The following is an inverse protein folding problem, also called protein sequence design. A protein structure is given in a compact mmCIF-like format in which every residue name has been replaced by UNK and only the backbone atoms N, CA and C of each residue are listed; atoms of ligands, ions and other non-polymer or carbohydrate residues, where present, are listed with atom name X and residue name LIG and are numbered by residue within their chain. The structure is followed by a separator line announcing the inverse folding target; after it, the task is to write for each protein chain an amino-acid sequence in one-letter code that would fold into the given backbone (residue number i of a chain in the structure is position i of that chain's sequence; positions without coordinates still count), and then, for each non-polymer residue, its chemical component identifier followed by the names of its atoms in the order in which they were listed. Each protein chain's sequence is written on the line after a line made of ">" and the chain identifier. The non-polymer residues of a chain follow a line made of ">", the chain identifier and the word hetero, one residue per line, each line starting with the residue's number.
data_IF_479383800360
#
_entry.id   IF_479383800360
#
_cell.length_a   1.000
_cell.length_b   1.000
_cell.length_c   1.000
_cell.angle_alpha   90.00
_cell.angle_beta   90.00
_cell.angle_gamma   90.00
#
_symmetry.space_group_name_H-M   'P 1'
#
loop_
_entity.id
_entity.type
_entity.pdbx_description
1 polymer ?
#
# COMPACT_ATOMS: atom_id res chain seq x y z
N UNK A 1 -6.07 -35.40 -4.26
CA UNK A 1 -5.42 -33.76 -3.53
C UNK A 1 -5.30 -33.53 -5.02
N UNK A 2 -5.91 -32.02 -5.41
CA UNK A 2 -5.30 -31.72 -6.79
C UNK A 2 -4.44 -30.43 -6.40
N UNK A 3 -3.22 -30.62 -6.46
CA UNK A 3 -2.44 -29.49 -6.11
C UNK A 3 -2.60 -28.59 -7.14
N UNK A 4 -3.28 -27.17 -6.72
CA UNK A 4 -3.55 -26.28 -7.41
C UNK A 4 -2.03 -25.37 -7.50
N UNK A 5 -1.47 -25.38 -8.64
CA UNK A 5 0.17 -24.76 -8.58
C UNK A 5 -0.59 -23.23 -8.52
N UNK A 6 0.20 -22.44 -7.62
CA UNK A 6 0.10 -20.82 -7.79
C UNK A 6 0.36 -20.72 -9.67
N UNK A 7 -0.78 -20.15 -10.47
CA UNK A 7 -0.27 -19.65 -11.93
C UNK A 7 1.05 -18.65 -12.03
N UNK A 8 1.43 -18.73 -12.77
CA UNK A 8 2.66 -18.24 -13.08
C UNK A 8 2.25 -16.79 -13.24
N UNK A 9 2.44 -15.63 -12.61
CA UNK A 9 2.04 -14.29 -12.47
C UNK A 9 2.41 -13.60 -13.66
N UNK A 10 3.36 -13.93 -14.56
CA UNK A 10 3.70 -13.10 -15.38
C UNK A 10 2.87 -12.95 -16.66
N UNK A 11 2.21 -14.18 -16.88
CA UNK A 11 1.48 -14.14 -18.13
C UNK A 11 -0.16 -13.93 -18.07
N UNK A 12 -0.28 -13.35 -16.80
CA UNK A 12 -2.12 -13.07 -16.67
C UNK A 12 -2.77 -12.29 -15.62
N UNK A 13 -2.10 -11.36 -14.52
CA UNK A 13 -2.06 -11.23 -13.85
C UNK A 13 -2.66 -9.68 -13.13
N UNK A 14 -3.40 -9.03 -13.64
CA UNK A 14 -3.77 -6.80 -14.12
C UNK A 14 -3.96 -7.21 -12.32
N UNK A 15 -2.71 -7.21 -11.55
CA UNK A 15 -2.59 -6.47 -9.90
C UNK A 15 -2.09 -8.36 -9.19
N UNK A 16 -1.79 -8.11 -8.16
CA UNK A 16 -0.91 -9.30 -7.22
C UNK A 16 -2.36 -10.05 -6.58
N UNK A 17 -3.36 -9.51 -6.26
CA UNK A 17 -4.50 -10.41 -5.54
C UNK A 17 -5.69 -9.78 -5.34
N UNK A 18 -6.58 -10.27 -5.29
CA UNK A 18 -7.73 -9.53 -4.89
C UNK A 18 -7.74 -9.21 -3.43
N UNK A 19 -7.87 -7.78 -3.31
CA UNK A 19 -8.60 -7.15 -1.44
C UNK A 19 -9.59 -6.85 -1.51
N UNK A 20 -10.76 -7.95 -1.43
CA UNK A 20 -11.84 -7.54 -1.01
C UNK A 20 -12.08 -7.42 -0.07
N UNK A 21 -11.53 -7.54 0.91
CA UNK A 21 -12.11 -7.97 2.07
C UNK A 21 -10.83 -7.47 3.40
N UNK A 22 -11.81 -6.89 4.90
CA UNK A 22 -10.47 -6.25 5.92
C UNK A 22 -9.49 -7.08 6.06
N UNK A 23 -7.97 -6.11 5.29
CA UNK A 23 -7.07 -6.01 6.05
C UNK A 23 -7.24 -6.33 7.78
N UNK A 24 -7.07 -7.48 8.19
CA UNK A 24 -6.54 -7.11 9.43
C UNK A 24 -4.86 -6.82 9.94
N UNK A 25 -4.30 -6.31 10.22
CA UNK A 25 -2.79 -6.47 10.78
C UNK A 25 -2.73 -7.52 11.63
N UNK A 26 -1.96 -8.41 11.73
CA UNK A 26 -1.79 -9.45 12.89
C UNK A 26 -0.96 -8.53 14.11
N UNK A 27 -1.35 -9.23 14.62
CA UNK A 27 -1.33 -8.96 17.01
C UNK A 27 -0.16 -8.38 17.05
N UNK A 28 0.76 -9.22 16.56
CA UNK A 28 2.27 -8.74 17.38
C UNK A 28 2.29 -7.58 16.62
N UNK A 29 1.83 -6.86 15.17
CA UNK A 29 2.39 -5.72 14.43
C UNK A 29 1.65 -4.79 15.15
N UNK A 30 1.06 -4.61 16.75
CA UNK A 30 0.05 -3.90 17.54
C UNK A 30 1.35 -3.00 17.89
N UNK A 31 1.07 -1.95 18.61
CA UNK A 31 2.26 -0.85 18.75
C UNK A 31 2.48 -1.41 20.18
N UNK A 32 1.44 -2.29 21.00
CA UNK A 32 1.73 -2.73 22.32
C UNK A 32 3.04 -3.44 22.22
N UNK A 33 3.41 -4.61 21.13
CA UNK A 33 4.05 -5.58 20.80
C UNK A 33 5.48 -4.89 20.43
N UNK A 34 5.42 -4.10 18.97
CA UNK A 34 6.24 -3.02 18.99
C UNK A 34 7.11 -1.81 19.00
N UNK A 35 8.50 -2.92 19.60
CA UNK A 35 9.24 -1.79 20.20
C UNK A 35 10.04 -0.79 19.71
N UNK A 36 9.98 -0.98 18.44
CA UNK A 36 10.78 0.03 17.42
C UNK A 36 9.66 1.43 16.99
N UNK A 37 9.94 2.59 17.93
CA UNK A 37 9.28 3.47 17.56
C UNK A 37 10.16 4.61 16.24
N UNK A 38 10.70 4.33 15.76
CA UNK A 38 11.48 4.39 14.47
C UNK A 38 11.06 3.91 13.33
N UNK A 39 11.08 2.92 13.07
CA UNK A 39 10.18 1.76 12.20
C UNK A 39 8.33 1.28 12.50
N UNK A 40 7.50 2.23 12.43
CA UNK A 40 6.12 1.72 12.90
C UNK A 40 5.77 0.06 12.21
N UNK A 41 5.05 -0.49 12.95
CA UNK A 41 4.65 -1.71 12.11
C UNK A 41 3.87 -1.86 10.84
N UNK A 42 3.70 -0.94 10.14
CA UNK A 42 3.38 -1.19 8.68
C UNK A 42 4.27 -0.43 8.18
N UNK A 43 5.60 -0.19 8.43
CA UNK A 43 6.81 -0.04 7.43
C UNK A 43 7.31 -1.54 7.18
N UNK A 44 6.94 -2.44 8.05
CA UNK A 44 7.02 -3.68 7.80
C UNK A 44 6.76 -4.54 7.26
N UNK A 45 7.21 -5.84 6.41
CA UNK A 45 6.52 -6.39 5.14
C UNK A 45 5.53 -7.45 5.61
N UNK A 46 5.72 -7.54 6.96
CA UNK A 46 5.23 -8.97 7.56
C UNK A 46 3.82 -8.43 8.32
N UNK A 47 4.09 -7.28 8.68
CA UNK A 47 2.67 -6.65 8.95
C UNK A 47 1.45 -6.17 7.58
N UNK A 48 2.04 -6.10 6.55
CA UNK A 48 1.36 -6.05 5.37
C UNK A 48 0.18 -7.37 4.69
N UNK A 49 -1.08 -6.69 4.08
CA UNK A 49 -2.09 -7.85 3.49
C UNK A 49 -1.35 -9.18 2.88
N UNK A 50 -1.76 -9.90 2.71
CA UNK A 50 -1.32 -11.12 1.85
C UNK A 50 -0.87 -10.37 0.51
N UNK A 51 0.47 -11.09 -0.04
CA UNK A 51 0.71 -11.05 -1.73
C UNK A 51 1.11 -9.54 -2.26
N UNK A 52 1.83 -8.71 -0.31
CA UNK A 52 2.66 -7.42 -0.80
C UNK A 52 3.56 -7.45 -1.68
N UNK A 53 4.22 -8.64 -1.18
CA UNK A 53 5.54 -9.04 -1.85
C UNK A 53 5.68 -8.73 -3.11
N UNK A 54 4.40 -9.56 -3.85
CA UNK A 54 3.65 -9.92 -5.24
C UNK A 54 3.53 -7.86 -5.94
N UNK A 55 2.84 -7.56 -4.94
CA UNK A 55 2.48 -5.86 -5.35
C UNK A 55 3.47 -4.91 -5.17
N UNK A 56 5.10 -4.81 -4.61
CA UNK A 56 6.10 -4.05 -4.50
C UNK A 56 7.01 -4.60 -5.35
N UNK A 57 7.18 -6.16 -4.68
CA UNK A 57 9.10 -6.24 -5.56
C UNK A 57 8.59 -6.41 -7.29
N UNK A 58 7.67 -7.41 -7.60
CA UNK A 58 7.64 -7.30 -8.98
C UNK A 58 6.56 -5.79 -9.47
N UNK A 59 6.57 -5.02 -8.90
CA UNK A 59 5.78 -3.60 -9.34
C UNK A 59 4.60 -4.06 -9.81
N UNK A 60 3.71 -5.06 -9.53
CA UNK A 60 2.54 -5.33 -9.93
C UNK A 60 1.20 -4.25 -9.15
N UNK A 61 1.74 -3.68 -8.27
CA UNK A 61 1.35 -2.43 -7.65
C UNK A 61 0.11 -2.06 -7.23
N UNK A 62 -1.15 -3.05 -7.35
CA UNK A 62 -2.25 -2.80 -7.56
C UNK A 62 -2.79 -4.08 -6.59
N UNK A 63 -3.50 -4.21 -5.93
CA UNK A 63 -4.48 -4.96 -5.16
C UNK A 63 -5.62 -5.02 -6.25
N UNK A 64 -6.03 -5.82 -6.80
CA UNK A 64 -7.38 -5.75 -8.33
C UNK A 64 -8.00 -7.48 -7.86
N UNK A 65 -9.48 -7.00 -8.20
CA UNK A 65 -10.11 -5.74 -7.80
C UNK A 65 -9.51 -5.82 -6.40
N UNK A 66 -10.03 -4.39 -5.60
CA UNK A 66 -9.41 -4.01 -4.17
C UNK A 66 -10.00 -2.14 -4.02
N UNK A 67 -9.91 -2.27 -2.56
CA UNK A 67 -10.58 -1.18 -2.14
C UNK A 67 -9.51 -0.55 -0.83
N UNK A 68 -9.65 0.56 -0.10
CA UNK A 68 -8.95 0.61 1.05
C UNK A 68 -9.65 -0.41 1.89
N UNK A 69 -8.45 -1.35 2.69
CA UNK A 69 -9.29 -1.77 3.87
C UNK A 69 -9.69 -1.27 4.93
N UNK A 70 -10.73 -1.98 6.02
CA UNK A 70 -11.07 -1.14 7.12
C UNK A 70 -9.67 -0.96 8.09
N UNK A 71 -9.56 0.36 8.57
CA UNK A 71 -8.54 1.32 9.84
C UNK A 71 -7.75 1.80 8.23
N UNK A 72 -7.88 1.42 6.87
CA UNK A 72 -7.29 2.48 5.97
C UNK A 72 -8.59 3.77 5.10
N UNK A 73 -8.10 4.60 5.13
CA UNK A 73 -8.79 5.73 4.16
C UNK A 73 -8.17 5.83 2.53
N UNK A 74 -8.95 6.45 1.86
CA UNK A 74 -8.34 6.74 0.92
C UNK A 74 -7.67 7.66 0.59
N UNK A 75 -6.23 8.03 0.15
CA UNK A 75 -5.44 8.94 0.15
C UNK A 75 -5.55 9.31 -0.93
N UNK A 76 -3.71 9.91 -1.61
CA UNK A 76 -3.96 10.61 -3.09
C UNK A 76 -4.58 9.51 -3.72
N UNK A 77 -4.86 10.04 -5.37
CA UNK A 77 -4.91 9.17 -6.52
C UNK A 77 -3.60 9.03 -6.94
N UNK A 78 -4.13 7.89 -7.38
CA UNK A 78 -2.84 7.34 -7.61
C UNK A 78 -2.27 8.02 -9.50
N UNK A 79 -0.82 8.31 -9.37
CA UNK A 79 -0.10 9.04 -10.84
C UNK A 79 0.08 8.37 -11.92
N UNK A 80 -1.26 7.99 -12.09
CA UNK A 80 -1.39 6.99 -13.52
C UNK A 80 -0.05 7.25 -14.49
N UNK A 81 0.79 8.50 -15.05
CA UNK A 81 1.73 8.32 -15.15
C UNK A 81 3.06 7.80 -14.73
N UNK A 82 3.25 7.22 -13.84
CA UNK A 82 3.67 5.99 -12.90
C UNK A 82 3.31 5.00 -13.13
N UNK A 83 2.36 4.42 -13.92
CA UNK A 83 1.65 3.37 -13.73
C UNK A 83 2.85 2.11 -14.47
N UNK A 84 3.20 3.05 -15.79
CA UNK A 84 4.54 2.46 -16.64
C UNK A 84 5.62 3.34 -16.62
N UNK A 85 6.43 2.74 -17.20
CA UNK A 85 7.86 3.25 -16.82
C UNK A 85 8.22 4.06 -18.62
N UNK A 86 9.41 4.83 -18.66
CA UNK A 86 9.28 5.57 -19.51
C UNK A 86 9.79 4.58 -21.30
N UNK A 87 10.33 3.65 -20.71
CA UNK A 87 10.81 2.38 -21.63
C UNK A 87 9.29 1.79 -22.30
N UNK A 88 8.30 1.92 -21.54
CA UNK A 88 6.85 1.06 -21.59
C UNK A 88 6.92 -0.21 -21.08
N UNK A 89 7.87 -0.62 -20.02
CA UNK A 89 7.88 -1.57 -19.06
C UNK A 89 6.62 -1.47 -18.05
N UNK A 90 6.33 -2.41 -17.08
CA UNK A 90 5.53 -2.43 -16.18
C UNK A 90 6.25 -1.20 -14.92
N UNK A 91 5.66 0.22 -14.84
CA UNK A 91 5.89 0.79 -13.69
C UNK A 91 5.10 0.74 -12.28
N UNK A 92 5.01 1.30 -11.54
CA UNK A 92 4.21 1.32 -10.33
C UNK A 92 2.54 0.85 -10.68
N UNK A 93 2.03 -0.46 -10.34
CA UNK A 93 0.82 -1.40 -9.91
C UNK A 93 1.05 -1.33 -11.57
N UNK A 94 1.75 -0.85 -13.06
CA UNK A 94 1.43 -1.46 -14.45
C UNK A 94 -0.03 -0.98 -15.38
N UNK A 95 0.08 -0.79 -15.63
CA UNK A 95 -1.23 0.38 -17.18
C UNK A 95 -2.79 -0.07 -16.23
N UNK A 96 -2.84 1.26 -16.03
CA UNK A 96 -4.58 1.32 -15.71
C UNK A 96 -5.37 1.43 -17.04
N UNK A 97 -6.58 0.89 -17.08
CA UNK A 97 -7.17 0.86 -18.05
C UNK A 97 -8.46 1.80 -17.82
N UNK A 98 -9.18 2.37 -19.31
CA UNK A 98 -10.80 3.00 -19.02
C UNK A 98 -11.60 2.19 -18.38
N UNK A 99 -11.96 2.94 -17.77
CA UNK A 99 -12.77 2.56 -16.40
C UNK A 99 -12.60 1.96 -15.07
N UNK A 100 -11.03 2.07 -14.72
CA UNK A 100 -10.31 1.36 -14.00
C UNK A 100 -10.18 2.54 -13.01
N UNK A 101 -10.46 2.64 -11.30
CA UNK A 101 -10.33 3.39 -10.29
C UNK A 101 -8.92 3.05 -9.88
N UNK A 102 -8.45 3.65 -9.90
CA UNK A 102 -6.83 3.66 -8.93
C UNK A 102 -6.60 4.39 -7.73
N UNK A 103 -5.98 4.00 -6.40
CA UNK A 103 -6.16 4.90 -5.45
C UNK A 103 -4.79 3.96 -4.83
N UNK A 104 -4.83 4.61 -3.92
CA UNK A 104 -3.72 4.92 -2.50
C UNK A 104 -4.53 4.58 -1.41
N UNK A 105 -4.05 3.86 -0.17
CA UNK A 105 -5.02 3.42 0.72
C UNK A 105 -3.79 3.88 1.65
N UNK A 106 -3.82 4.88 2.83
CA UNK A 106 -3.48 5.30 4.09
C UNK A 106 -3.80 4.83 5.36
N UNK A 107 -2.86 4.13 6.22
CA UNK A 107 -3.26 3.83 7.37
C UNK A 107 -4.16 5.09 7.97
N UNK A 108 -5.02 4.70 9.09
CA UNK A 108 -5.73 6.05 9.79
C UNK A 108 -4.10 7.14 10.74
N UNK A 109 -4.54 8.51 10.43
CA UNK A 109 -3.38 8.74 10.73
C UNK A 109 -2.05 9.21 10.19
N UNK A 110 -2.29 8.86 8.82
CA UNK A 110 -1.25 9.29 7.79
C UNK A 110 -1.90 9.30 6.77
N UNK A 111 -0.98 10.18 5.89
CA UNK A 111 -1.64 10.93 4.34
C UNK A 111 -0.55 10.36 3.42
N UNK A 112 -1.16 10.43 2.23
CA UNK A 112 0.19 10.25 1.08
C UNK A 112 1.33 10.46 1.29
N UNK A 113 2.36 10.41 0.75
CA UNK A 113 3.52 10.22 0.52
C UNK A 113 3.99 10.63 -0.75
N UNK A 114 4.11 11.69 -1.26
CA UNK A 114 4.07 12.55 -2.94
C UNK A 114 5.93 12.86 -3.09
N UNK A 115 6.34 12.61 -2.62
CA UNK A 115 7.37 12.88 -2.54
C UNK A 115 8.58 12.15 -3.98
N UNK A 116 8.47 12.45 -5.04
CA UNK A 116 8.78 11.05 -6.17
C UNK A 116 10.61 11.12 -5.95
N UNK A 117 11.31 11.86 -5.16
CA UNK A 117 12.40 11.48 -4.96
C UNK A 117 13.07 10.38 -4.09
N UNK A 118 11.95 9.84 -3.07
CA UNK A 118 11.95 9.09 -1.80
C UNK A 118 10.87 8.10 -1.50
N UNK A 119 10.07 7.77 -2.27
CA UNK A 119 9.31 6.48 -2.09
C UNK A 119 7.97 7.01 -2.44
N UNK A 120 7.59 8.40 -3.01
CA UNK A 120 6.65 9.07 -3.41
C UNK A 120 5.47 7.79 -3.91
N UNK A 121 4.43 7.83 -3.33
CA UNK A 121 2.96 6.84 -3.93
C UNK A 121 3.15 5.49 -3.71
N UNK A 122 4.28 4.86 -3.05
CA UNK A 122 4.42 3.82 -2.61
C UNK A 122 4.88 4.02 -0.78
N UNK A 123 4.21 4.90 0.32
CA UNK A 123 4.49 5.34 0.78
C UNK A 123 3.40 6.15 1.86
N UNK A 124 3.21 5.94 2.46
CA UNK A 124 2.61 7.21 3.63
C UNK A 124 3.18 7.48 4.79
N UNK A 125 2.84 8.96 5.33
CA UNK A 125 3.32 9.71 6.17
C UNK A 125 2.72 9.81 7.36
N UNK A 126 3.18 9.77 8.37
CA UNK A 126 2.43 10.32 9.89
C UNK A 126 1.74 11.59 9.87
N UNK A 127 0.86 11.57 9.91
CA UNK A 127 0.31 13.26 10.57
C UNK A 127 0.68 13.83 11.43
N UNK A 128 1.35 13.65 12.47
CA UNK A 128 2.18 13.71 14.01
C UNK A 128 3.47 12.66 13.94
N UNK A 129 4.25 13.34 15.08
CA UNK A 129 5.13 13.21 15.03
C UNK A 129 5.59 11.33 15.79
N UNK A 130 6.18 10.65 15.16
CA UNK A 130 6.46 9.24 15.87
C UNK A 130 7.04 9.32 16.71
N UNK A 131 8.38 9.71 16.76
CA UNK A 131 9.67 9.42 17.36
C UNK A 131 10.31 11.21 17.48
N UNK A 132 10.63 11.14 19.17
CA UNK A 132 11.11 12.26 19.80
C UNK A 132 12.34 11.98 20.04
N UNK A 133 13.25 12.69 19.74
CA UNK A 133 14.93 12.58 20.04
C UNK A 133 15.73 13.83 20.42
N UNK A 134 16.79 13.94 20.81
CA UNK A 134 17.40 14.83 20.90
C UNK A 134 18.38 14.89 19.70
N UNK A 135 18.71 15.59 18.96
CA UNK A 135 19.56 16.07 17.83
C UNK A 135 21.53 16.00 18.48
N UNK A 136 22.02 16.50 17.50
CA UNK A 136 23.71 16.52 18.03
C UNK A 136 23.92 17.66 18.42
N UNK A 137 22.91 19.21 18.34
CA UNK A 137 22.91 20.01 19.33
C UNK A 137 22.12 20.03 20.52
N UNK A 138 21.79 18.32 21.04
CA UNK A 138 20.64 18.47 22.20
C UNK A 138 19.56 19.34 22.24
N UNK A 139 19.12 19.60 20.97
CA UNK A 139 17.72 19.92 21.27
C UNK A 139 16.87 18.96 20.99
N UNK A 140 15.65 18.96 21.19
CA UNK A 140 14.40 18.24 21.43
C UNK A 140 13.87 18.37 20.03
N UNK A 141 14.10 17.00 19.30
CA UNK A 141 13.83 17.20 17.70
C UNK A 141 12.61 16.03 17.73
N UNK A 142 11.81 15.86 16.53
CA UNK A 142 11.11 14.55 15.96
C UNK A 142 10.64 14.27 14.73
N UNK A 143 10.49 13.15 14.27
CA UNK A 143 10.42 12.75 12.74
C UNK A 143 9.17 12.09 13.11
N UNK A 144 8.60 12.41 11.70
CA UNK A 144 7.07 11.38 10.99
C UNK A 144 7.83 9.97 10.65
N UNK A 145 7.44 9.20 10.59
CA UNK A 145 7.14 8.32 10.41
C UNK A 145 6.71 8.00 8.90
N UNK A 146 7.33 7.03 8.26
CA UNK A 146 6.93 6.70 6.47
C UNK A 146 6.18 4.67 7.12
N UNK A 147 5.38 4.65 6.65
CA UNK A 147 4.60 3.02 6.58
C UNK A 147 4.39 2.90 4.97
N UNK A 148 4.13 1.61 4.81
CA UNK A 148 3.49 1.06 3.51
C UNK A 148 2.39 1.27 2.79
N UNK A 149 2.16 2.34 1.49
CA UNK A 149 0.98 2.32 1.11
C UNK A 149 0.31 1.00 0.74
N UNK A 150 -1.35 1.46 0.64
CA UNK A 150 -1.92 -0.21 -0.28
C UNK A 150 -2.43 0.04 -1.21
N UNK A 151 -1.92 -0.31 -2.28
CA UNK A 151 -2.59 0.58 -3.67
C UNK A 151 -3.72 -0.53 -4.52
N UNK A 152 -4.62 0.25 -4.59
CA UNK A 152 -5.65 -0.88 -5.09
C UNK A 152 -6.47 -0.34 -5.91
N UNK A 153 -6.85 -1.45 -6.89
CA UNK A 153 -8.18 -0.42 -8.22
C UNK A 153 -9.21 -1.39 -8.36
N UNK A 154 -10.07 -0.61 -9.11
CA UNK A 154 -11.23 -1.52 -9.10
C UNK A 154 -11.97 -1.34 -10.72
N UNK A 155 -12.62 -1.62 -11.05
CA UNK A 155 -13.83 -1.35 -11.84
C UNK A 155 -15.27 -1.36 -11.57
N UNK A 156 -16.10 -0.46 -12.22
CA UNK A 156 -17.34 -0.55 -11.60
C UNK A 156 -18.02 -1.93 -11.69
N UNK A 157 -17.74 -2.83 -12.33
CA UNK A 157 -17.76 -4.13 -12.40
C UNK A 157 -17.85 -5.12 -11.26
N UNK A 158 -16.84 -4.77 -10.28
CA UNK A 158 -16.21 -5.41 -9.22
C UNK A 158 -16.89 -4.48 -7.93
N UNK A 159 -17.54 -3.61 -7.89
CA UNK A 159 -18.37 -2.90 -6.50
C UNK A 159 -19.64 -4.36 -6.00
N UNK A 160 -19.77 -5.34 -6.90
CA UNK A 160 -20.78 -6.41 -6.34
C UNK A 160 -19.69 -7.12 -5.46
N UNK A 161 -18.16 -7.52 -5.71
CA UNK A 161 -17.74 -8.27 -4.86
C UNK A 161 -16.83 -7.97 -3.97
N UNK A 162 -16.60 -6.18 -4.04
CA UNK A 162 -16.08 -5.72 -2.46
C UNK A 162 -16.87 -5.67 -1.00
N UNK A 163 -16.04 -5.72 0.10
CA UNK A 163 -16.63 -5.82 1.16
C UNK A 163 -17.65 -4.50 1.52
N UNK A 164 -16.94 -3.25 1.28
CA UNK A 164 -17.41 -1.94 1.04
C UNK A 164 -17.53 -0.89 -0.35
N UNK A 165 -18.30 -0.11 0.11
CA UNK A 165 -18.45 0.58 -1.06
C UNK A 165 -16.78 1.98 -0.99
N UNK A 166 -16.70 1.80 -2.37
CA UNK A 166 -15.00 2.77 -2.50
C UNK A 166 -15.91 3.68 -1.55
N UNK A 167 -15.00 4.35 -0.68
CA UNK A 167 -15.43 6.05 -0.12
C UNK A 167 -14.28 6.98 -0.16
#
# INVERSE_FOLDING_TARGET
>A
MTTTSDPNPMTTQRGAAPLTTVFTTPDFCNSLYWTNTITPPLSSVVCMPTSWHQVNDYSWGYYSPGICPSGYTEGCAFPTSLATSKDGAVGMGGPVTVGETPRLCCPTGYVCYTDTKSYGYSKCISTIPTTSFYNSDNQPTSQLALVYAVQVRWASSDLSILETDPT
#
